data_IF_213019087206
#
_entry.id   IF_213019087206
#
_cell.length_a   1.000
_cell.length_b   1.000
_cell.length_c   1.000
_cell.angle_alpha   90.00
_cell.angle_beta   90.00
_cell.angle_gamma   90.00
#
_symmetry.space_group_name_H-M   'P 1'
#
loop_
_entity.id
_entity.type
_entity.pdbx_description
1 polymer ?
#
# COMPACT_ATOMS: atom_id res chain seq x y z
N UNK A 1 19.95 -18.91 1.47
CA UNK A 1 19.59 -19.40 2.32
C UNK A 1 17.98 -19.21 3.44
N UNK A 2 18.01 -17.95 3.46
CA UNK A 2 16.71 -17.23 3.78
C UNK A 2 16.07 -16.11 3.13
N UNK A 3 16.09 -16.59 2.21
CA UNK A 3 14.94 -15.53 1.28
C UNK A 3 14.58 -14.32 1.40
N UNK A 4 13.89 -13.32 0.75
CA UNK A 4 14.02 -12.09 0.63
C UNK A 4 12.42 -11.85 0.31
N UNK A 5 12.20 -10.31 0.25
CA UNK A 5 10.92 -10.04 -0.17
C UNK A 5 10.78 -10.63 -1.60
N UNK A 6 9.02 -10.91 -1.85
CA UNK A 6 8.83 -11.03 -3.12
C UNK A 6 9.17 -10.23 -4.28
N UNK A 7 9.64 -10.14 -5.94
CA UNK A 7 9.60 -9.57 -6.79
C UNK A 7 8.23 -10.01 -7.84
N UNK A 8 7.50 -8.96 -8.01
CA UNK A 8 6.40 -8.72 -8.34
C UNK A 8 6.48 -8.11 -9.77
N UNK A 9 6.13 -8.95 -10.87
CA UNK A 9 5.75 -8.37 -11.98
C UNK A 9 4.01 -7.95 -12.38
N UNK A 10 3.85 -6.85 -12.21
CA UNK A 10 2.40 -6.85 -12.91
C UNK A 10 2.18 -6.19 -14.24
N UNK A 11 0.91 -6.24 -14.44
CA UNK A 11 0.33 -5.91 -15.96
C UNK A 11 -1.10 -5.49 -15.82
N UNK A 12 -1.29 -4.17 -16.42
CA UNK A 12 -2.63 -4.19 -16.30
C UNK A 12 -3.12 -3.16 -17.14
N UNK A 13 -4.64 -3.28 -17.16
CA UNK A 13 -5.17 -2.80 -18.19
C UNK A 13 -6.02 -1.36 -17.07
N UNK A 14 -5.94 -0.06 -17.71
CA UNK A 14 -6.80 0.82 -16.61
C UNK A 14 -7.86 1.85 -17.60
N UNK A 15 -9.54 1.93 -17.19
CA UNK A 15 -10.26 2.98 -18.05
C UNK A 15 -10.32 3.42 -17.19
N UNK A 16 -10.50 5.12 -17.94
CA UNK A 16 -10.61 6.75 -16.94
C UNK A 16 -11.09 7.49 -18.13
N UNK A 17 -11.39 8.50 -17.35
CA UNK A 17 -12.38 9.49 -18.18
C UNK A 17 -11.65 10.87 -18.39
N UNK A 18 -11.67 11.41 -19.39
CA UNK A 18 -10.83 12.64 -19.97
C UNK A 18 -10.31 13.76 -18.65
N UNK A 19 -11.08 13.46 -17.42
CA UNK A 19 -10.86 14.47 -16.48
C UNK A 19 -10.19 13.79 -15.37
N UNK A 20 -9.97 12.58 -15.86
CA UNK A 20 -9.34 11.51 -14.58
C UNK A 20 -10.14 10.79 -13.46
N UNK A 21 -10.95 10.66 -13.39
CA UNK A 21 -11.88 9.63 -12.93
C UNK A 21 -11.89 8.43 -13.43
N UNK A 22 -11.47 7.59 -12.22
CA UNK A 22 -11.20 6.15 -13.06
C UNK A 22 -12.57 5.33 -13.01
N UNK A 23 -12.62 4.36 -13.99
CA UNK A 23 -13.79 3.76 -14.19
C UNK A 23 -13.43 2.19 -13.98
N UNK A 24 -12.48 1.83 -14.36
CA UNK A 24 -12.40 0.30 -14.69
C UNK A 24 -10.86 -0.04 -14.76
N UNK A 25 -10.16 -1.28 -13.60
CA UNK A 25 -9.20 -1.56 -13.78
C UNK A 25 -8.98 -3.36 -13.70
N UNK A 26 -8.38 -3.94 -14.83
CA UNK A 26 -7.55 -5.17 -14.92
C UNK A 26 -6.41 -5.36 -14.58
N UNK A 27 -6.37 -6.40 -13.52
CA UNK A 27 -4.93 -6.28 -13.23
C UNK A 27 -4.45 -7.78 -13.33
N UNK A 28 -3.42 -8.28 -13.68
CA UNK A 28 -2.63 -9.57 -13.21
C UNK A 28 -1.28 -9.60 -12.80
N UNK A 29 -1.45 -10.11 -11.87
CA UNK A 29 -0.22 -10.31 -10.92
C UNK A 29 0.38 -11.35 -10.71
N UNK A 30 2.07 -11.54 -10.36
CA UNK A 30 3.25 -12.53 -10.72
C UNK A 30 4.19 -12.22 -9.41
N UNK A 31 3.79 -13.14 -8.24
CA UNK A 31 4.65 -12.91 -7.37
C UNK A 31 6.14 -14.06 -7.77
N UNK A 32 7.65 -13.73 -7.59
CA UNK A 32 8.44 -15.06 -7.60
C UNK A 32 8.54 -15.84 -6.46
N UNK A 33 8.07 -16.71 -6.00
CA UNK A 33 7.82 -17.73 -4.57
C UNK A 33 9.64 -18.29 -4.29
N UNK A 34 10.27 -18.35 -5.10
CA UNK A 34 11.27 -19.46 -5.16
C UNK A 34 10.79 -20.57 -5.02
N UNK A 35 11.40 -21.82 -4.74
CA UNK A 35 11.70 -23.47 -4.42
C UNK A 35 10.56 -24.00 -4.17
N UNK A 36 9.98 -23.35 -3.04
CA UNK A 36 8.79 -23.64 -2.18
C UNK A 36 7.91 -22.27 -2.05
N UNK A 37 6.74 -23.17 -1.43
CA UNK A 37 5.59 -22.23 -1.21
C UNK A 37 5.46 -21.21 -0.16
N UNK A 38 5.96 -21.34 0.67
CA UNK A 38 6.03 -20.54 2.36
C UNK A 38 4.81 -20.01 2.44
N UNK A 39 4.91 -18.26 2.89
CA UNK A 39 4.06 -17.13 3.02
C UNK A 39 3.61 -16.85 1.29
N UNK A 40 4.11 -17.33 0.48
CA UNK A 40 3.77 -16.87 -1.04
C UNK A 40 2.34 -16.65 -1.65
N UNK A 41 1.43 -17.51 -0.90
CA UNK A 41 0.03 -17.19 -1.69
C UNK A 41 -0.51 -16.27 -0.69
N UNK A 42 -0.12 -16.46 0.50
CA UNK A 42 -1.18 -15.28 1.52
C UNK A 42 -0.55 -14.04 1.05
N UNK A 43 0.61 -13.56 0.54
CA UNK A 43 1.41 -12.49 0.42
C UNK A 43 0.65 -11.82 -0.72
N UNK A 44 0.66 -13.06 -2.14
CA UNK A 44 -0.39 -12.33 -3.31
C UNK A 44 -1.68 -12.23 -2.63
N UNK A 45 -2.44 -12.85 -1.68
CA UNK A 45 -3.92 -12.44 -1.56
C UNK A 45 -3.89 -10.98 -0.61
N UNK A 46 -2.57 -11.02 0.32
CA UNK A 46 -2.34 -9.43 0.48
C UNK A 46 -2.38 -8.35 -0.09
N UNK A 47 -1.75 -8.25 -1.25
CA UNK A 47 -1.54 -7.27 -2.01
C UNK A 47 -2.80 -7.31 -2.98
N UNK A 48 -3.35 -8.55 -3.14
CA UNK A 48 -4.36 -8.23 -4.13
C UNK A 48 -5.47 -7.78 -2.99
N UNK A 49 -5.80 -7.44 -1.84
CA UNK A 49 -6.42 -6.89 -1.79
C UNK A 49 -6.16 -5.23 -1.14
N UNK A 50 -4.60 -5.10 -1.10
CA UNK A 50 -4.07 -3.38 -1.33
C UNK A 50 -4.44 -3.04 -2.43
N UNK A 51 -4.54 -3.53 -3.77
CA UNK A 51 -4.61 -2.94 -4.83
C UNK A 51 -6.10 -1.89 -5.03
N UNK A 52 -5.39 -0.94 -5.32
CA UNK A 52 -6.69 0.32 -5.59
C UNK A 52 -5.75 1.68 -4.42
N UNK A 53 -5.37 0.99 -3.49
CA UNK A 53 -4.60 1.99 -2.93
C UNK A 53 -5.92 2.50 -1.69
N UNK A 54 -5.97 4.20 -2.12
CA UNK A 54 -6.87 4.87 -1.36
C UNK A 54 -7.88 5.49 -2.39
N UNK A 55 -7.83 4.70 -3.81
CA UNK A 55 -8.68 4.84 -5.04
C UNK A 55 -9.95 4.27 -5.09
N UNK A 56 -11.15 5.21 -5.53
CA UNK A 56 -12.47 4.25 -5.83
C UNK A 56 -12.01 4.04 -7.42
N UNK A 57 -12.28 2.21 -7.27
CA UNK A 57 -12.61 1.95 -9.06
C UNK A 57 -13.73 0.96 -9.29
N UNK A 58 -14.97 1.68 -9.54
CA UNK A 58 -16.03 1.17 -9.42
C UNK A 58 -15.85 -0.33 -10.61
N UNK A 59 -15.25 -0.89 -11.20
CA UNK A 59 -14.93 -1.97 -11.88
C UNK A 59 -13.47 -2.64 -11.71
N UNK A 60 -13.35 -3.78 -10.82
CA UNK A 60 -11.98 -3.94 -10.50
C UNK A 60 -12.43 -6.14 -11.12
N UNK A 61 -10.85 -5.89 -11.88
CA UNK A 61 -10.99 -7.42 -12.28
C UNK A 61 -9.25 -7.45 -11.73
N UNK A 62 -8.79 -8.48 -10.79
CA UNK A 62 -7.16 -8.69 -9.92
C UNK A 62 -7.13 -10.17 -10.26
N UNK A 63 -6.30 -10.92 -10.50
CA UNK A 63 -5.71 -11.84 -11.02
C UNK A 63 -4.11 -12.17 -10.12
N UNK A 64 -4.16 -12.50 -9.27
CA UNK A 64 -2.34 -12.95 -8.40
C UNK A 64 -2.27 -14.69 -9.02
N UNK A 65 -1.04 -14.64 -9.12
CA UNK A 65 -0.50 -15.84 -9.52
C UNK A 65 1.24 -16.19 -8.61
N UNK A 66 1.13 -17.19 -7.71
CA UNK A 66 2.48 -17.30 -7.39
C UNK A 66 3.45 -18.28 -8.15
N UNK A 67 4.15 -18.15 -8.06
CA UNK A 67 5.39 -18.23 -9.27
C UNK A 67 6.47 -19.19 -8.60
N UNK A 68 6.23 -20.67 -9.23
CA UNK A 68 7.64 -21.61 -8.24
C UNK A 68 8.87 -21.12 -9.34
N UNK A 69 9.74 -21.42 -8.61
CA UNK A 69 11.21 -21.41 -9.47
C UNK A 69 12.11 -22.05 -8.78
N UNK A 70 13.35 -21.93 -9.40
CA UNK A 70 14.55 -22.23 -8.71
C UNK A 70 15.32 -21.56 -8.20
N UNK A 71 15.22 -20.44 -7.43
CA UNK A 71 15.59 -19.52 -6.51
C UNK A 71 15.28 -19.70 -5.14
N UNK A 72 15.96 -19.30 -4.04
CA UNK A 72 15.72 -19.73 -2.53
C UNK A 72 14.44 -19.32 -2.32
N UNK A 73 13.69 -20.16 -1.61
CA UNK A 73 12.29 -19.25 -1.50
C UNK A 73 12.14 -18.27 -0.83
N UNK A 74 10.99 -16.92 -1.20
CA UNK A 74 10.72 -15.79 -0.61
C UNK A 74 9.78 -16.13 0.70
N UNK A 75 9.81 -14.70 1.36
CA UNK A 75 8.85 -14.98 2.95
C UNK A 75 8.69 -13.73 2.89
N UNK A 76 7.94 -13.05 4.26
CA UNK A 76 7.41 -12.38 4.90
C UNK A 76 8.54 -11.30 4.96
N UNK A 77 8.13 -9.97 4.42
CA UNK A 77 8.75 -8.96 4.69
C UNK A 77 8.15 -7.91 4.80
N UNK A 78 8.10 -6.87 5.60
CA UNK A 78 7.74 -5.92 6.66
C UNK A 78 6.62 -4.85 5.19
N UNK A 79 5.19 -5.26 4.97
CA UNK A 79 3.88 -4.68 4.65
C UNK A 79 3.70 -6.03 4.02
N UNK A 80 3.99 -7.23 3.54
CA UNK A 80 3.52 -8.58 3.52
C UNK A 80 2.77 -8.54 1.82
N UNK A 81 3.27 -8.00 0.99
CA UNK A 81 2.88 -7.89 -0.12
C UNK A 81 1.76 -6.56 -0.72
N UNK A 82 2.04 -5.84 -0.11
CA UNK A 82 1.30 -4.62 0.72
C UNK A 82 1.70 -3.63 -0.88
N UNK A 83 3.22 -3.34 -0.28
CA UNK A 83 3.87 -1.97 -0.92
C UNK A 83 4.12 -2.68 -2.39
N UNK A 84 4.31 -3.62 -2.57
CA UNK A 84 3.87 -4.28 -4.21
C UNK A 84 2.83 -3.30 -4.96
N UNK A 85 1.72 -4.08 -4.19
CA UNK A 85 0.36 -3.03 -4.56
C UNK A 85 0.08 -2.45 -4.67
N UNK A 86 0.34 -1.40 -3.80
CA UNK A 86 0.45 -0.11 -3.63
C UNK A 86 1.22 0.91 -4.91
N UNK A 87 2.74 0.38 -4.83
CA UNK A 87 3.64 0.76 -5.83
C UNK A 87 2.82 0.29 -7.50
N UNK A 88 2.50 -0.61 -7.35
CA UNK A 88 1.73 -0.80 -8.73
C UNK A 88 0.55 0.05 -9.14
N UNK A 89 -0.41 0.59 -8.11
CA UNK A 89 -1.42 1.01 -8.18
C UNK A 89 -1.16 2.64 -8.24
N UNK A 90 0.02 3.14 -7.43
CA UNK A 90 0.76 4.62 -7.61
C UNK A 90 1.22 4.72 -9.12
N UNK A 91 1.51 4.22 -10.00
CA UNK A 91 2.13 3.72 -10.93
C UNK A 91 1.36 4.07 -12.02
N UNK A 92 0.30 3.85 -11.84
CA UNK A 92 -1.08 3.55 -12.87
C UNK A 92 -1.85 4.71 -12.78
N UNK A 93 -1.78 5.25 -11.73
CA UNK A 93 -1.85 6.96 -11.83
C UNK A 93 -0.94 7.50 -11.99
N UNK A 94 0.13 7.78 -12.33
CA UNK A 94 1.15 8.66 -12.77
C UNK A 94 1.07 8.61 -14.19
N UNK A 95 1.00 7.11 -14.68
CA UNK A 95 1.02 6.85 -16.24
C UNK A 95 -1.11 7.76 -16.64
N UNK A 96 -1.70 7.63 -15.71
CA UNK A 96 -2.82 8.19 -16.22
C UNK A 96 -2.72 10.05 -16.02
N UNK A 97 -2.15 10.19 -15.06
CA UNK A 97 -1.44 11.70 -14.87
C UNK A 97 -0.51 11.75 -16.24
N UNK A 98 0.35 11.54 -16.51
CA UNK A 98 1.20 11.94 -17.65
C UNK A 98 0.42 11.60 -19.23
N UNK A 99 -0.12 10.90 -19.36
CA UNK A 99 -1.24 10.46 -20.23
C UNK A 99 -2.38 12.14 -20.79
N UNK A 100 -3.02 12.24 -19.83
CA UNK A 100 -3.74 13.79 -19.70
C UNK A 100 -2.83 14.92 -19.43
N UNK A 101 -1.85 14.59 -19.01
CA UNK A 101 -1.10 16.06 -18.69
C UNK A 101 -1.33 16.73 -17.63
N UNK A 102 -2.05 15.91 -16.83
CA UNK A 102 -2.57 16.68 -15.50
C UNK A 102 -1.44 16.43 -13.93
N UNK A 103 -1.56 17.12 -13.25
CA UNK A 103 -0.81 17.09 -12.18
C UNK A 103 -1.34 15.71 -11.43
N UNK A 104 -0.55 14.51 -11.07
CA UNK A 104 -1.29 13.35 -10.75
C UNK A 104 -2.12 13.68 -9.24
N UNK A 105 -1.39 14.53 -8.55
CA UNK A 105 -2.11 15.34 -6.98
C UNK A 105 -3.71 15.20 -7.29
N UNK A 106 -3.74 15.76 -8.72
CA UNK A 106 -5.47 16.03 -8.40
C UNK A 106 -6.26 15.05 -8.92
N UNK A 107 -5.30 14.07 -9.52
CA UNK A 107 -5.94 12.49 -10.37
C UNK A 107 -6.47 11.56 -8.54
N UNK A 108 -4.99 11.81 -8.11
CA UNK A 108 -5.47 11.40 -6.32
C UNK A 108 -6.36 12.12 -5.56
N UNK A 109 -6.68 13.24 -5.56
CA UNK A 109 -7.33 13.72 -4.83
C UNK A 109 -8.87 13.39 -5.35
N UNK A 110 -9.43 13.45 -6.64
CA UNK A 110 -10.38 13.16 -7.36
C UNK A 110 -11.24 11.82 -7.36
N UNK A 111 -10.26 10.92 -7.04
CA UNK A 111 -10.40 9.50 -6.69
C UNK A 111 -10.34 8.99 -5.79
N UNK A 112 -10.43 9.57 -4.40
CA UNK A 112 -9.93 9.23 -3.23
C UNK A 112 -11.42 8.32 -2.74
N UNK A 113 -11.37 7.29 -1.79
CA UNK A 113 -12.73 7.12 -1.38
C UNK A 113 -13.70 7.88 -0.80
N UNK A 114 -14.55 8.01 -0.32
CA UNK A 114 -15.38 8.77 0.35
C UNK A 114 -15.79 7.64 1.69
N UNK A 115 -16.14 7.99 3.00
CA UNK A 115 -16.53 7.80 3.83
C UNK A 115 -17.86 6.81 3.10
N UNK A 116 -17.88 5.75 4.35
CA UNK A 116 -19.11 4.57 3.58
C UNK A 116 -18.88 4.01 2.25
N UNK A 117 -18.38 4.34 1.70
CA UNK A 117 -17.88 3.57 0.23
C UNK A 117 -17.16 2.20 0.46
N UNK A 118 -17.42 1.26 -0.47
CA UNK A 118 -17.40 -0.32 -0.10
C UNK A 118 -15.88 -0.33 -1.24
N UNK A 119 -14.49 -1.37 -0.36
CA UNK A 119 -13.65 -1.58 -1.52
C UNK A 119 -14.20 -2.62 -1.89
N UNK A 120 -13.10 -3.17 -3.12
CA UNK A 120 -13.36 -3.94 -4.30
C UNK A 120 -13.71 -5.25 -3.98
N UNK A 121 -13.28 -6.19 -2.68
CA UNK A 121 -13.91 -7.02 -1.87
C UNK A 121 -15.17 -6.47 -0.67
N UNK A 122 -15.65 -5.88 -1.13
CA UNK A 122 -17.15 -5.46 -0.24
C UNK A 122 -16.74 -5.18 1.27
N UNK A 123 -15.70 -4.79 1.70
CA UNK A 123 -15.31 -3.95 3.08
C UNK A 123 -15.86 -2.59 3.01
N UNK A 124 -17.04 -2.62 3.74
CA UNK A 124 -16.96 -0.52 3.82
C UNK A 124 -16.28 0.06 4.97
N UNK A 125 -15.97 1.25 4.16
CA UNK A 125 -14.35 2.19 4.90
C UNK A 125 -15.69 3.37 5.68
N UNK A 126 -15.02 2.58 7.05
CA UNK A 126 -15.76 3.42 8.22
C UNK A 126 -14.60 4.07 8.86
N UNK A 127 -14.80 5.59 9.31
CA UNK A 127 -13.98 6.71 10.05
C UNK A 127 -12.63 6.87 8.95
N UNK A 128 -12.72 6.88 7.88
CA UNK A 128 -11.93 7.48 6.95
C UNK A 128 -11.30 8.42 6.59
N UNK A 129 -10.26 8.38 7.60
CA UNK A 129 -9.91 10.16 7.66
C UNK A 129 -8.60 10.44 6.20
N UNK A 130 -8.26 9.50 5.68
CA UNK A 130 -7.17 9.64 4.68
C UNK A 130 -7.19 10.99 3.95
N UNK A 131 -8.58 11.61 3.34
CA UNK A 131 -8.91 13.06 3.28
C UNK A 131 -8.15 14.43 4.03
N UNK A 132 -8.52 13.96 5.74
CA UNK A 132 -8.19 15.05 6.65
C UNK A 132 -6.89 14.70 6.74
N UNK A 133 -5.91 13.92 6.77
CA UNK A 133 -4.76 13.63 6.98
C UNK A 133 -3.68 13.91 5.56
N UNK A 134 -4.77 13.86 4.51
CA UNK A 134 -3.70 14.85 3.62
C UNK A 134 -3.70 16.16 3.58
N UNK A 135 -4.86 16.95 3.66
CA UNK A 135 -4.89 18.34 4.22
C UNK A 135 -3.99 18.94 4.84
N UNK A 136 -3.83 17.82 6.00
CA UNK A 136 -2.84 18.29 7.19
C UNK A 136 -1.57 18.60 6.94
N UNK A 137 -1.35 17.32 6.13
CA UNK A 137 0.15 17.29 5.49
C UNK A 137 0.49 17.98 4.35
N UNK A 138 -0.30 18.37 3.19
CA UNK A 138 -0.06 19.69 2.35
C UNK A 138 0.10 20.65 3.42
N UNK A 139 -0.68 21.34 4.28
CA UNK A 139 -0.47 22.19 5.28
C UNK A 139 0.95 22.30 5.59
N UNK A 140 1.39 21.25 6.70
CA UNK A 140 1.86 21.52 7.60
C UNK A 140 3.34 21.02 6.64
N UNK A 141 3.46 20.66 5.26
CA UNK A 141 4.82 20.24 4.47
C UNK A 141 4.63 21.62 3.85
N UNK A 142 4.37 22.67 3.62
CA UNK A 142 4.27 23.47 2.89
C UNK A 142 4.17 23.37 0.90
N UNK A 143 3.34 21.76 1.12
CA UNK A 143 3.95 21.30 -0.14
C UNK A 143 3.33 22.40 -1.40
N UNK A 144 2.53 23.28 -1.47
CA UNK A 144 2.32 24.63 -2.56
C UNK A 144 3.35 25.46 -2.85
N UNK A 145 3.68 25.72 -1.76
CA UNK A 145 4.91 26.82 -2.19
C UNK A 145 6.19 26.14 -2.39
N UNK A 146 6.30 24.81 -2.54
CA UNK A 146 7.36 24.34 -2.63
C UNK A 146 7.66 23.51 -4.11
N UNK A 147 6.33 23.24 -4.65
CA UNK A 147 5.81 22.80 -5.52
C UNK A 147 6.39 23.56 -6.24
N UNK A 148 6.20 25.18 -6.61
CA UNK A 148 6.63 26.28 -7.30
C UNK A 148 8.03 26.46 -7.11
N UNK A 149 8.32 26.23 -6.00
CA UNK A 149 9.62 26.39 -5.46
C UNK A 149 10.65 24.98 -6.80
N UNK A 150 10.29 24.38 -6.94
CA UNK A 150 10.78 23.00 -7.89
C UNK A 150 10.05 22.89 -9.31
N UNK A 151 9.55 23.73 -9.21
CA UNK A 151 9.23 24.05 -10.86
C UNK A 151 10.12 25.34 -11.30
N UNK A 152 10.12 26.61 -10.73
CA UNK A 152 11.35 27.41 -10.71
C UNK A 152 12.93 27.29 -10.90
N UNK A 153 13.22 26.00 -10.31
CA UNK A 153 14.64 24.90 -10.09
C UNK A 153 14.72 24.43 -11.50
N UNK A 154 13.63 23.85 -11.95
CA UNK A 154 13.74 22.88 -12.94
C UNK A 154 13.87 23.45 -14.25
N UNK A 155 13.09 24.81 -14.10
CA UNK A 155 13.20 26.31 -15.39
C UNK A 155 14.44 26.37 -15.55
N UNK A 156 15.26 27.02 -14.36
CA UNK A 156 16.81 27.65 -14.48
C UNK A 156 17.67 26.51 -14.34
N UNK A 157 17.52 25.36 -14.06
CA UNK A 157 18.53 24.21 -13.77
C UNK A 157 18.43 23.21 -14.90
N UNK A 158 19.67 22.76 -16.12
CA UNK A 158 19.54 22.14 -17.14
C UNK A 158 19.74 20.69 -16.37
N UNK A 159 20.99 20.65 -15.99
CA UNK A 159 22.10 19.54 -15.51
C UNK A 159 21.38 18.75 -14.20
N UNK A 160 20.15 19.33 -13.64
CA UNK A 160 19.61 19.00 -12.00
C UNK A 160 18.21 19.55 -12.20
N UNK A 161 17.09 18.59 -11.91
CA UNK A 161 15.79 18.58 -11.27
C UNK A 161 15.38 18.33 -9.82
N UNK A 162 14.62 18.49 -9.12
CA UNK A 162 14.00 18.35 -8.38
C UNK A 162 12.24 17.82 -8.68
N UNK A 163 11.93 16.91 -7.73
CA UNK A 163 10.54 16.38 -7.45
C UNK A 163 10.13 16.59 -6.54
N UNK A 164 8.71 16.49 -6.45
CA UNK A 164 7.80 16.62 -5.27
C UNK A 164 6.79 15.85 -5.58
N UNK A 165 6.44 15.21 -4.45
CA UNK A 165 5.10 13.85 -4.88
C UNK A 165 4.15 13.67 -3.19
N UNK A 166 3.25 14.05 -3.42
CA UNK A 166 2.76 13.19 -1.99
C UNK A 166 1.85 11.97 -2.12
N UNK A 167 1.63 10.69 -1.61
CA UNK A 167 1.04 9.68 -1.84
C UNK A 167 -0.01 9.27 -0.38
N UNK A 168 -1.04 9.38 -0.59
CA UNK A 168 -1.87 8.51 0.30
C UNK A 168 -1.57 6.98 0.62
N UNK A 169 -2.55 6.58 1.91
CA UNK A 169 -1.77 5.18 1.61
C UNK A 169 -2.93 4.23 2.74
N UNK A 170 -3.74 3.61 2.25
CA UNK A 170 -4.63 2.41 3.35
C UNK A 170 -3.89 1.09 3.37
N UNK A 171 -3.98 0.77 4.48
CA UNK A 171 -3.45 -0.69 4.92
C UNK A 171 -4.41 -1.21 5.85
N UNK A 172 -4.92 -2.28 5.81
CA UNK A 172 -5.59 -3.44 6.26
C UNK A 172 -5.25 -4.23 7.06
N UNK A 173 -5.31 -3.60 8.08
CA UNK A 173 -4.74 -4.61 9.77
C UNK A 173 -5.02 -5.86 10.13
N UNK A 174 -4.96 -6.47 10.49
CA UNK A 174 -4.80 -8.06 10.77
C UNK A 174 -4.56 -9.28 9.89
N UNK A 175 -4.75 -10.56 10.57
CA UNK A 175 -4.29 -11.44 10.01
C UNK A 175 -5.54 -12.05 8.70
N UNK A 176 -5.02 -12.35 7.55
CA UNK A 176 -6.43 -13.05 7.05
C UNK A 176 -6.99 -14.48 7.94
N UNK A 177 -6.37 -14.96 7.70
CA UNK A 177 -6.31 -16.10 9.08
C UNK A 177 -6.62 -16.16 9.79
N UNK A 178 -8.71 -15.78 10.33
CA UNK A 178 -9.11 -15.29 11.29
C UNK A 178 -8.46 -15.96 12.79
N UNK A 179 -7.74 -17.28 12.75
CA UNK A 179 -7.78 -17.89 14.30
C UNK A 179 -6.17 -17.44 14.47
N UNK A 180 -5.35 -16.26 13.74
CA UNK A 180 -3.87 -15.98 13.95
C UNK A 180 -4.43 -14.68 14.51
N UNK A 181 -5.52 -14.04 14.30
CA UNK A 181 -6.12 -12.72 15.42
C UNK A 181 -6.48 -12.91 16.88
N UNK A 182 -5.45 -14.18 17.42
CA UNK A 182 -5.48 -14.24 19.08
C UNK A 182 -4.68 -13.95 19.76
N UNK A 183 -4.65 -13.67 20.91
CA UNK A 183 -3.27 -13.79 21.60
C UNK A 183 -3.52 -13.83 23.27
N UNK A 184 -2.27 -13.94 23.88
CA UNK A 184 -2.36 -14.71 25.35
C UNK A 184 -1.41 -14.13 26.29
N UNK A 185 -1.84 -13.87 27.62
CA UNK A 185 -0.91 -12.99 28.18
C UNK A 185 -0.98 -13.96 29.77
N UNK A 186 -0.09 -14.18 30.57
CA UNK A 186 0.82 -14.67 31.74
C UNK A 186 1.24 -13.66 32.90
N UNK A 187 0.31 -13.49 34.08
CA UNK A 187 0.30 -12.37 35.19
C UNK A 187 0.94 -12.93 36.39
N UNK A 188 1.98 -12.49 37.06
CA UNK A 188 2.50 -13.03 38.19
C UNK A 188 2.72 -12.21 38.96
N UNK A 189 1.63 -11.79 40.80
CA UNK A 189 1.90 -11.14 41.36
C UNK A 189 2.33 -11.63 42.50
N UNK A 190 3.92 -10.93 42.78
CA UNK A 190 4.47 -12.03 44.45
C UNK A 190 4.45 -11.26 45.48
N UNK A 191 4.38 -11.29 46.68
CA UNK A 191 4.36 -11.28 47.82
C UNK A 191 5.02 -9.49 48.14
N UNK A 192 5.84 -9.88 47.43
CA UNK A 192 6.33 -7.75 47.67
C UNK A 192 5.98 -7.29 46.89
N UNK A 193 4.67 -7.55 46.22
CA UNK A 193 4.50 -6.56 45.24
C UNK A 193 5.06 -6.35 43.75
N UNK A 194 5.48 -6.54 43.43
CA UNK A 194 6.40 -7.17 42.16
C UNK A 194 5.41 -7.94 41.07
N UNK A 195 5.68 -7.61 39.94
CA UNK A 195 4.87 -7.61 39.45
C UNK A 195 5.75 -8.08 38.00
N UNK A 196 5.17 -9.72 37.42
CA UNK A 196 6.01 -10.32 36.03
C UNK A 196 4.99 -10.44 35.19
N UNK A 197 5.12 -10.39 33.38
CA UNK A 197 3.96 -10.50 32.59
C UNK A 197 4.88 -11.31 31.91
N UNK A 198 4.58 -11.93 30.57
CA UNK A 198 4.64 -13.02 30.32
C UNK A 198 3.67 -13.05 28.89
N UNK A 199 3.86 -12.91 27.48
CA UNK A 199 3.06 -12.95 26.19
C UNK A 199 3.59 -13.53 25.25
N UNK A 200 2.73 -13.89 24.47
CA UNK A 200 2.73 -14.67 23.20
C UNK A 200 3.72 -13.92 22.37
N UNK A 201 4.03 -12.31 22.19
CA UNK A 201 4.36 -11.47 21.46
C UNK A 201 6.37 -11.74 21.66
N UNK A 202 7.00 -11.73 20.71
CA UNK A 202 8.57 -11.50 20.80
C UNK A 202 8.87 -10.38 20.53
N UNK A 203 9.62 -10.03 20.84
CA UNK A 203 10.39 -8.44 21.26
C UNK A 203 11.78 -8.36 19.83
N UNK A 204 11.33 -7.64 18.92
CA UNK A 204 12.23 -7.81 17.44
C UNK A 204 12.56 -6.25 17.14
N UNK A 205 13.01 -5.01 18.66
CA UNK A 205 13.19 -4.11 18.07
C UNK A 205 12.00 -3.39 17.34
N UNK A 206 11.49 -2.95 18.25
CA UNK A 206 9.77 -1.78 18.14
C UNK A 206 9.22 -1.02 19.61
N UNK A 207 10.96 -1.49 20.75
CA UNK A 207 10.20 -0.51 22.05
C UNK A 207 11.25 0.42 22.39
N UNK A 208 10.91 1.67 22.24
CA UNK A 208 11.49 2.91 22.80
C UNK A 208 10.71 2.52 24.10
#
# INVERSE_FOLDING_TARGET
ITGHRHPFKVEYKVGFTANGNLLALDLQLWSNGGCSLDFSVSIMEHAMLHLGNCYRFPNMRIRGRACKTHLPSNTALRGFGGPQAILACENIIEHIASYLKMDPFNIRQLNLFKEGDTTHYGQILEHWNVPRILNEIIISSDLVPRQKQVDEFNRTNIYRKRGISIIPTKFGIGFLLRFLNQAGALVHIYKDGSVLVSHGGISISYSN
#
